data_IF_478308534905
#
_entry.id   IF_478308534905
#
_cell.length_a   1.000
_cell.length_b   1.000
_cell.length_c   1.000
_cell.angle_alpha   90.00
_cell.angle_beta   90.00
_cell.angle_gamma   90.00
#
_symmetry.space_group_name_H-M   'P 1'
#
loop_
_entity.id
_entity.type
_entity.pdbx_description
1 polymer ?
#
# COMPACT_ATOMS: atom_id res chain seq x y z
N UNK A 1 -31.89 -13.10 2.19
CA UNK A 1 -31.92 -13.59 4.02
C UNK A 1 -30.66 -13.87 4.29
N UNK A 2 -30.42 -15.16 3.55
CA UNK A 2 -29.14 -15.74 4.42
C UNK A 2 -27.68 -14.93 4.08
N UNK A 3 -27.64 -13.93 3.71
CA UNK A 3 -26.90 -13.36 3.34
C UNK A 3 -26.59 -11.97 4.13
N UNK A 4 -27.35 -11.50 5.11
CA UNK A 4 -27.22 -10.40 6.06
C UNK A 4 -26.84 -11.29 7.44
N UNK A 5 -26.71 -11.88 7.79
CA UNK A 5 -26.43 -12.60 9.22
C UNK A 5 -25.40 -12.61 9.41
N UNK A 6 -24.21 -13.05 8.37
CA UNK A 6 -22.96 -12.92 7.68
C UNK A 6 -22.29 -10.92 8.70
N UNK A 7 -22.87 -10.77 8.41
CA UNK A 7 -21.92 -9.45 8.93
C UNK A 7 -23.16 -8.56 9.53
N UNK A 8 -23.88 -9.26 10.51
CA UNK A 8 -24.34 -8.79 11.65
C UNK A 8 -23.71 -8.16 12.72
N UNK A 9 -23.35 -6.87 13.05
CA UNK A 9 -22.74 -6.21 14.43
C UNK A 9 -22.86 -6.90 15.74
N UNK A 10 -21.40 -7.10 16.17
CA UNK A 10 -21.61 -8.12 17.30
C UNK A 10 -21.05 -6.68 18.37
N UNK A 11 -21.22 -5.51 18.14
CA UNK A 11 -20.31 -4.57 18.93
C UNK A 11 -21.21 -3.18 18.70
N UNK A 12 -21.88 -2.25 19.34
CA UNK A 12 -22.45 -1.15 18.73
C UNK A 12 -21.30 0.00 18.51
N UNK A 13 -21.35 0.52 17.46
CA UNK A 13 -20.22 1.73 16.96
C UNK A 13 -20.54 2.48 17.72
N UNK A 14 -19.26 3.60 17.76
CA UNK A 14 -19.10 4.82 18.97
C UNK A 14 -19.78 5.66 17.95
N UNK A 15 -19.15 5.74 16.98
CA UNK A 15 -19.91 7.08 15.93
C UNK A 15 -19.96 5.95 14.78
N UNK A 16 -21.38 6.01 13.65
CA UNK A 16 -21.73 5.21 12.53
C UNK A 16 -21.16 6.01 10.97
N UNK A 17 -21.31 5.42 10.17
CA UNK A 17 -20.73 5.99 8.92
C UNK A 17 -20.99 6.97 8.94
N UNK A 18 -22.28 7.76 9.14
CA UNK A 18 -23.11 9.08 8.34
C UNK A 18 -23.01 9.90 9.88
N UNK A 19 -22.56 9.75 10.69
CA UNK A 19 -22.51 10.11 11.98
C UNK A 19 -21.71 11.51 12.28
N UNK A 20 -21.78 12.59 12.41
CA UNK A 20 -20.58 13.80 12.09
C UNK A 20 -20.28 14.24 13.70
N UNK A 21 -19.04 13.54 14.25
CA UNK A 21 -18.24 14.23 15.33
C UNK A 21 -18.98 15.69 15.75
N UNK A 22 -18.84 15.94 16.75
CA UNK A 22 -18.35 17.58 17.25
C UNK A 22 -16.94 17.96 17.09
N UNK A 23 -16.74 19.34 16.78
CA UNK A 23 -15.65 19.98 16.14
C UNK A 23 -14.26 19.44 16.02
N UNK A 24 -14.34 19.66 17.74
CA UNK A 24 -13.33 19.19 18.54
C UNK A 24 -12.29 17.91 18.38
N UNK A 25 -13.59 16.72 18.57
CA UNK A 25 -13.30 15.74 18.75
C UNK A 25 -13.46 14.75 17.23
N UNK A 26 -14.03 15.74 16.05
CA UNK A 26 -13.63 15.68 14.47
C UNK A 26 -12.15 15.83 14.10
N UNK A 27 -11.81 16.84 14.66
CA UNK A 27 -9.90 17.28 14.46
C UNK A 27 -9.26 16.44 15.34
N UNK A 28 -9.49 15.68 16.67
CA UNK A 28 -8.28 15.16 17.28
C UNK A 28 -8.53 13.50 16.16
N UNK A 29 -9.62 13.02 15.76
CA UNK A 29 -10.13 11.22 15.69
C UNK A 29 -9.80 11.45 14.05
N UNK A 30 -9.47 12.69 13.22
CA UNK A 30 -8.83 12.72 11.92
C UNK A 30 -7.76 13.06 12.31
N UNK A 31 -6.57 13.20 12.56
CA UNK A 31 -5.28 13.22 13.19
C UNK A 31 -5.31 11.63 14.09
N UNK A 32 -6.28 10.91 14.01
CA UNK A 32 -5.35 9.57 14.64
C UNK A 32 -5.60 9.08 13.12
N UNK A 33 -6.55 9.13 12.46
CA UNK A 33 -6.47 8.50 11.08
C UNK A 33 -5.03 8.49 10.46
N UNK A 34 -4.83 10.21 10.36
CA UNK A 34 -3.36 10.80 9.45
C UNK A 34 -2.12 9.66 10.54
N UNK A 35 -2.43 10.44 11.46
CA UNK A 35 -0.78 9.03 11.98
C UNK A 35 -0.71 7.76 11.89
N UNK A 36 -2.11 6.84 11.54
CA UNK A 36 -2.37 5.48 11.52
C UNK A 36 -1.43 5.11 9.92
N UNK A 37 -1.98 6.27 9.10
CA UNK A 37 -1.47 6.12 7.66
C UNK A 37 -0.47 6.47 7.42
N UNK A 38 0.47 7.82 8.28
CA UNK A 38 1.46 8.33 7.82
C UNK A 38 2.58 7.27 7.63
N UNK A 39 2.93 6.42 8.32
CA UNK A 39 4.17 5.45 7.94
C UNK A 39 4.33 5.24 6.42
N UNK A 40 3.34 4.87 6.52
CA UNK A 40 3.33 3.72 4.70
C UNK A 40 3.37 4.68 3.80
N UNK A 41 2.28 6.36 4.04
CA UNK A 41 2.45 6.95 3.13
C UNK A 41 3.89 7.47 2.48
N UNK A 42 4.78 7.37 3.82
CA UNK A 42 5.90 8.39 3.47
C UNK A 42 6.98 7.46 2.71
N UNK A 43 6.89 5.99 3.46
CA UNK A 43 7.98 4.82 2.89
C UNK A 43 7.56 5.02 1.51
N UNK A 44 6.27 4.78 0.76
CA UNK A 44 6.84 4.65 -0.69
C UNK A 44 7.38 5.62 -1.57
N UNK A 45 7.23 6.77 -1.38
CA UNK A 45 7.49 7.59 -1.99
C UNK A 45 9.57 8.22 -1.54
N UNK A 46 9.42 8.05 -0.12
CA UNK A 46 11.28 7.66 0.26
C UNK A 46 11.95 6.53 -0.73
N UNK A 47 11.08 5.03 -0.66
CA UNK A 47 11.84 4.42 -1.50
C UNK A 47 11.92 4.28 -3.31
N UNK A 48 10.80 4.57 -3.32
CA UNK A 48 10.90 5.32 -4.80
C UNK A 48 11.44 6.13 -5.50
N UNK A 49 11.79 7.23 -4.51
CA UNK A 49 12.78 8.86 -5.10
C UNK A 49 11.05 9.70 -5.57
N UNK A 50 10.04 9.14 -5.86
CA UNK A 50 8.92 9.97 -6.00
C UNK A 50 8.41 11.13 -4.52
N UNK A 51 8.02 12.24 -5.20
CA UNK A 51 7.58 13.39 -4.35
C UNK A 51 7.02 13.13 -3.42
N UNK A 52 7.46 13.24 -1.90
CA UNK A 52 7.00 12.93 -0.59
C UNK A 52 5.11 14.00 -0.50
N UNK A 53 5.52 15.24 -1.00
CA UNK A 53 4.38 16.37 -1.10
C UNK A 53 3.64 15.60 -2.12
N UNK A 54 3.93 15.23 -3.29
CA UNK A 54 3.14 14.96 -3.87
C UNK A 54 2.39 13.24 -3.61
N UNK A 55 2.75 12.25 -3.03
CA UNK A 55 2.38 11.31 -1.82
C UNK A 55 1.18 11.69 -0.79
N UNK A 56 1.31 12.82 -0.26
CA UNK A 56 0.53 13.29 0.92
C UNK A 56 -0.46 14.02 0.63
N UNK A 57 -0.28 15.13 -1.08
CA UNK A 57 -1.53 15.24 -1.71
C UNK A 57 -2.33 14.06 -2.81
N UNK A 58 -2.14 13.55 -2.97
CA UNK A 58 -2.59 12.31 -4.15
C UNK A 58 -3.46 11.20 -2.69
N UNK A 59 -3.01 11.17 -1.62
CA UNK A 59 -3.71 10.18 -0.62
C UNK A 59 -4.72 11.15 0.03
N UNK A 60 -4.57 12.33 -0.15
CA UNK A 60 -5.84 13.52 0.31
C UNK A 60 -6.79 13.06 -0.35
N UNK A 61 -6.06 13.97 -1.31
CA UNK A 61 -7.32 13.85 -2.51
C UNK A 61 -7.86 12.62 -3.23
N UNK A 62 -7.05 11.93 -3.46
CA UNK A 62 -7.19 10.28 -3.92
C UNK A 62 -8.46 9.81 -2.50
N UNK A 63 -8.12 10.10 -1.70
CA UNK A 63 -9.47 9.66 -0.59
C UNK A 63 -10.80 10.36 -0.71
N UNK A 64 -10.70 11.67 -1.14
CA UNK A 64 -12.01 12.36 -1.15
C UNK A 64 -12.42 11.93 -2.38
N UNK A 65 -12.10 11.34 -3.29
CA UNK A 65 -12.31 11.20 -4.31
C UNK A 65 -12.91 9.70 -4.66
N UNK A 66 -12.28 9.01 -3.48
CA UNK A 66 -12.78 7.39 -3.09
C UNK A 66 -14.31 7.50 -2.28
N UNK A 67 -14.03 8.50 -1.39
CA UNK A 67 -15.89 8.70 -0.69
C UNK A 67 -16.98 9.22 -1.44
N UNK A 68 -16.17 10.18 -2.25
CA UNK A 68 -17.23 10.60 -3.57
C UNK A 68 -17.88 9.60 -4.49
N UNK A 69 -17.01 8.92 -5.03
CA UNK A 69 -17.43 7.56 -5.82
C UNK A 69 -18.36 6.74 -5.23
N UNK A 70 -17.52 6.62 -3.72
CA UNK A 70 -18.73 5.63 -2.92
C UNK A 70 -19.81 6.19 -1.97
N UNK A 71 -20.22 7.38 -2.77
CA UNK A 71 -21.13 8.13 -2.02
C UNK A 71 -21.41 8.45 -0.86
N UNK A 72 -20.19 8.30 -0.29
CA UNK A 72 -19.58 8.57 1.00
C UNK A 72 -20.37 7.43 2.43
N UNK A 73 -20.45 6.24 1.49
CA UNK A 73 -20.67 4.92 2.54
C UNK A 73 -19.47 4.07 2.77
N UNK A 74 -18.31 4.25 2.42
CA UNK A 74 -17.15 3.40 2.64
C UNK A 74 -16.42 4.10 3.30
N UNK A 75 -15.92 3.75 5.00
CA UNK A 75 -15.05 4.71 5.44
C UNK A 75 -13.79 4.49 5.37
N UNK A 76 -13.35 3.84 4.37
CA UNK A 76 -11.61 3.63 4.05
C UNK A 76 -10.95 4.52 3.69
N UNK A 77 -9.53 4.53 4.18
CA UNK A 77 -8.35 5.80 3.94
C UNK A 77 -7.82 5.19 2.51
N UNK A 78 -7.27 6.00 1.87
CA UNK A 78 -6.66 5.48 0.57
C UNK A 78 -4.76 6.28 0.95
N UNK A 79 -4.12 5.75 0.28
CA UNK A 79 -2.43 5.84 0.32
C UNK A 79 -2.19 5.03 -0.34
N UNK A 80 -0.27 5.56 -0.75
CA UNK A 80 0.30 4.97 -0.92
C UNK A 80 1.05 3.36 -1.26
N UNK A 81 0.15 2.34 -2.39
CA UNK A 81 0.57 1.07 -2.21
C UNK A 81 2.01 0.63 -2.56
N UNK A 82 2.10 -0.12 -1.63
CA UNK A 82 3.68 -1.12 -1.65
C UNK A 82 4.03 -1.96 -2.51
N UNK A 83 2.38 -2.53 -2.76
CA UNK A 83 2.84 -3.25 -4.56
C UNK A 83 3.69 -2.59 -5.76
N UNK A 84 3.84 -1.39 -5.75
CA UNK A 84 4.03 -0.85 -7.10
C UNK A 84 5.80 0.08 -6.38
N UNK A 85 6.47 -0.37 -5.13
CA UNK A 85 6.89 0.04 -4.42
C UNK A 85 8.98 -0.92 -5.37
N UNK A 86 8.53 -1.89 -5.97
CA UNK A 86 9.71 -2.51 -7.15
C UNK A 86 9.53 -2.42 -8.19
N UNK A 87 8.33 -2.45 -8.91
CA UNK A 87 7.72 -2.13 -10.04
C UNK A 87 8.23 -0.55 -10.13
N UNK A 88 7.93 0.86 -9.88
CA UNK A 88 8.42 1.94 -9.96
C UNK A 88 9.71 2.24 -9.84
N UNK A 89 11.19 1.59 -8.83
CA UNK A 89 12.24 1.56 -8.63
C UNK A 89 12.97 0.73 -10.12
N UNK A 90 12.63 -0.27 -10.53
CA UNK A 90 12.92 -0.92 -11.64
C UNK A 90 12.61 -0.15 -12.91
N UNK A 91 11.39 0.55 -13.36
CA UNK A 91 11.24 0.92 -14.13
C UNK A 91 11.53 2.71 -14.06
N UNK A 92 11.89 3.18 -13.00
CA UNK A 92 12.71 4.43 -13.47
C UNK A 92 14.57 4.11 -13.30
N UNK A 93 14.89 3.06 -13.05
CA UNK A 93 16.12 2.64 -13.49
C UNK A 93 16.50 2.66 -14.57
N UNK A 94 15.48 2.28 -15.78
CA UNK A 94 15.64 1.60 -17.15
C UNK A 94 14.53 2.38 -18.09
N UNK A 95 14.00 3.64 -18.04
CA UNK A 95 12.92 4.38 -18.31
C UNK A 95 12.83 5.57 -17.91
N UNK A 96 12.06 6.52 -18.60
CA UNK A 96 12.01 7.78 -18.20
C UNK A 96 10.73 8.36 -17.21
N UNK A 97 11.06 9.48 -16.13
CA UNK A 97 9.79 9.34 -15.33
C UNK A 97 8.43 9.90 -15.98
N UNK A 98 8.43 10.17 -17.37
CA UNK A 98 7.01 10.11 -17.96
C UNK A 98 6.68 8.96 -18.73
N UNK A 99 7.45 7.81 -19.01
CA UNK A 99 7.05 6.74 -18.73
C UNK A 99 6.41 5.97 -18.11
N UNK A 100 7.24 6.22 -17.10
CA UNK A 100 6.78 5.60 -15.73
C UNK A 100 5.46 5.86 -14.94
N UNK A 101 5.12 7.30 -14.88
CA UNK A 101 4.28 8.00 -14.68
C UNK A 101 2.95 7.29 -15.70
N UNK A 102 3.02 7.15 -16.63
CA UNK A 102 1.92 7.11 -17.92
C UNK A 102 1.37 5.61 -17.77
N UNK A 103 2.17 4.60 -17.12
CA UNK A 103 2.19 3.28 -17.06
C UNK A 103 1.46 3.41 -15.58
N UNK A 104 1.60 3.89 -14.62
CA UNK A 104 1.06 3.97 -13.21
C UNK A 104 -0.69 5.10 -13.23
N UNK A 105 -0.52 5.74 -14.36
CA UNK A 105 -1.80 6.08 -15.04
C UNK A 105 -2.51 4.91 -15.48
N UNK A 106 -2.19 4.24 -16.29
CA UNK A 106 -2.71 2.89 -16.99
C UNK A 106 -2.99 1.85 -15.97
N UNK A 107 -2.44 1.67 -14.99
CA UNK A 107 -3.12 1.14 -13.68
C UNK A 107 -3.84 1.34 -13.45
N UNK A 108 -4.28 3.07 -13.25
CA UNK A 108 -5.47 3.39 -12.52
C UNK A 108 -6.72 3.27 -13.93
N UNK A 109 -6.54 3.25 -14.87
CA UNK A 109 -7.87 2.77 -15.91
C UNK A 109 -7.96 1.34 -16.01
N UNK A 110 -6.97 0.28 -15.45
CA UNK A 110 -7.03 -1.31 -15.96
C UNK A 110 -7.91 -0.89 -14.00
N UNK A 111 -8.25 -0.72 -13.24
CA UNK A 111 -8.60 -0.58 -12.07
C UNK A 111 -10.25 -0.11 -12.56
N UNK A 112 -10.10 0.76 -13.37
CA UNK A 112 -11.20 1.40 -13.65
C UNK A 112 -12.43 0.61 -14.79
N UNK A 113 -11.43 -0.04 -15.54
CA UNK A 113 -12.01 -1.39 -16.80
C UNK A 113 -12.67 -2.80 -15.34
N UNK A 114 -11.45 -2.74 -14.35
CA UNK A 114 -12.24 -4.24 -13.80
C UNK A 114 -13.49 -3.43 -12.92
N UNK A 115 -13.13 -2.20 -12.31
CA UNK A 115 -14.70 -2.31 -11.76
C UNK A 115 -15.74 -1.93 -12.46
N UNK A 116 -15.92 -1.96 -14.14
CA UNK A 116 -16.91 -1.83 -14.83
C UNK A 116 -16.96 -2.99 -15.07
N UNK A 117 -15.88 -4.70 -15.49
CA UNK A 117 -16.42 -5.59 -15.60
C UNK A 117 -17.18 -6.26 -14.74
N UNK A 118 -16.89 -6.19 -13.25
CA UNK A 118 -17.26 -6.37 -12.09
C UNK A 118 -18.91 -5.82 -12.17
N UNK A 119 -19.41 -4.67 -12.46
CA UNK A 119 -20.51 -3.85 -12.65
C UNK A 119 -21.43 -4.44 -13.46
N UNK A 120 -20.66 -5.37 -14.84
CA UNK A 120 -21.48 -6.03 -15.83
C UNK A 120 -21.44 -7.84 -15.72
N UNK A 121 -20.84 -8.35 -14.90
CA UNK A 121 -20.55 -9.67 -15.23
C UNK A 121 -20.37 -10.16 -13.48
N UNK A 122 -20.56 -9.28 -12.30
CA UNK A 122 -20.16 -9.86 -11.34
C UNK A 122 -18.56 -10.41 -10.80
N UNK A 123 -18.26 -10.51 -9.15
CA UNK A 123 -17.51 -10.86 -9.10
C UNK A 123 -16.97 -12.42 -9.63
N UNK A 124 -17.46 -13.50 -9.98
CA UNK A 124 -17.18 -14.23 -9.62
C UNK A 124 -16.01 -15.44 -10.38
N UNK A 125 -15.61 -14.73 -11.75
CA UNK A 125 -14.64 -14.50 -12.65
C UNK A 125 -13.51 -13.93 -12.38
N UNK A 126 -13.60 -13.01 -10.99
CA UNK A 126 -12.16 -12.55 -10.49
C UNK A 126 -12.20 -13.70 -9.25
N UNK A 127 -13.00 -13.54 -8.20
CA UNK A 127 -12.22 -14.92 -7.33
C UNK A 127 -11.82 -16.27 -7.87
N UNK A 128 -12.23 -16.62 -9.28
CA UNK A 128 -11.42 -17.75 -9.53
C UNK A 128 -10.25 -17.51 -10.01
N UNK A 129 -10.14 -16.19 -10.96
CA UNK A 129 -8.44 -15.78 -11.39
C UNK A 129 -7.74 -15.93 -10.44
N UNK A 130 -7.78 -15.07 -9.22
CA UNK A 130 -7.59 -14.77 -7.95
C UNK A 130 -7.74 -15.27 -6.33
N UNK A 131 -8.11 -16.70 -6.65
CA UNK A 131 -8.38 -17.63 -4.85
C UNK A 131 -6.91 -17.41 -4.26
N UNK A 132 -6.95 -17.21 -2.73
CA UNK A 132 -6.63 -17.18 -1.39
C UNK A 132 -5.05 -17.66 -2.16
N UNK A 133 -5.08 -19.09 -2.26
CA UNK A 133 -3.99 -19.99 -2.41
C UNK A 133 -2.83 -19.15 -3.54
N UNK A 134 -3.25 -17.94 -4.41
CA UNK A 134 -2.70 -17.12 -5.21
C UNK A 134 -2.31 -15.99 -4.64
N UNK A 135 -3.67 -15.41 -4.01
CA UNK A 135 -3.31 -13.85 -3.65
C UNK A 135 -2.67 -13.71 -2.44
N UNK A 136 -2.58 -15.16 -1.19
CA UNK A 136 -1.82 -15.30 -0.07
C UNK A 136 -0.42 -14.80 -0.25
N UNK A 137 0.44 -15.81 -1.16
CA UNK A 137 1.63 -16.32 -1.55
C UNK A 137 2.45 -14.69 -2.01
N UNK A 138 0.90 -14.13 -3.28
CA UNK A 138 1.59 -12.81 -3.90
C UNK A 138 1.75 -11.55 -2.51
N UNK A 139 0.85 -11.50 -1.87
CA UNK A 139 1.00 -10.47 -0.75
C UNK A 139 2.37 -11.16 -0.20
N UNK A 140 2.64 -11.84 0.22
CA UNK A 140 3.87 -12.30 1.26
C UNK A 140 5.46 -12.14 0.07
N UNK A 141 4.99 -11.98 -1.13
CA UNK A 141 6.06 -11.68 -1.96
C UNK A 141 6.16 -10.08 -1.98
N UNK A 142 5.35 -9.38 -2.13
CA UNK A 142 5.58 -7.78 -1.47
C UNK A 142 6.31 -7.64 -0.76
N UNK A 143 5.90 -7.97 0.60
CA UNK A 143 6.77 -7.83 1.88
C UNK A 143 8.17 -8.40 1.48
N UNK A 144 8.62 -9.96 1.72
CA UNK A 144 9.85 -10.30 1.46
C UNK A 144 10.69 -10.03 0.16
N UNK A 145 10.28 -9.57 -0.90
CA UNK A 145 11.17 -9.07 -1.77
C UNK A 145 11.49 -7.45 -1.68
N UNK A 146 11.03 -7.03 -0.91
CA UNK A 146 11.65 -6.04 -0.11
C UNK A 146 12.46 -5.81 0.98
N UNK A 147 12.68 -6.48 1.68
CA UNK A 147 13.26 -7.02 3.37
C UNK A 147 14.76 -6.94 2.71
N UNK A 148 15.44 -7.31 1.54
CA UNK A 148 16.65 -6.75 1.47
C UNK A 148 17.19 -5.26 1.48
N UNK A 149 16.09 -4.55 0.62
CA UNK A 149 16.16 -3.18 0.60
C UNK A 149 15.95 -2.61 1.91
N UNK A 150 14.98 -2.93 2.77
CA UNK A 150 15.09 -2.82 4.65
C UNK A 150 16.08 -2.95 5.43
N UNK A 151 16.99 -4.16 5.21
CA UNK A 151 17.97 -4.32 6.01
C UNK A 151 19.11 -4.02 5.48
N UNK A 152 19.22 -3.45 4.06
CA UNK A 152 20.64 -2.49 3.14
C UNK A 152 20.68 -1.22 3.66
N UNK A 153 19.09 -0.57 3.66
CA UNK A 153 18.82 0.97 4.44
C UNK A 153 19.13 0.77 5.99
N UNK A 154 19.06 -0.33 6.59
CA UNK A 154 20.05 -0.13 8.28
C UNK A 154 21.07 -0.46 8.48
N UNK A 155 21.93 -0.67 7.29
CA UNK A 155 23.42 -0.80 7.45
C UNK A 155 24.12 -0.27 6.85
N UNK A 156 23.65 0.00 5.48
CA UNK A 156 24.70 0.88 4.42
C UNK A 156 24.53 2.35 4.43
N UNK A 157 25.69 2.99 4.11
CA UNK A 157 25.51 4.51 3.54
C UNK A 157 24.90 4.60 2.38
N UNK A 158 25.27 3.72 1.27
CA UNK A 158 24.75 3.82 -0.06
C UNK A 158 23.94 2.10 -0.20
N UNK A 159 22.63 2.13 0.60
CA UNK A 159 22.46 0.80 0.27
C UNK A 159 21.94 -0.21 -0.99
N UNK A 160 21.57 0.64 -2.00
CA UNK A 160 21.73 0.13 -3.31
C UNK A 160 22.51 -0.93 -4.07
N UNK A 161 24.01 -0.35 -3.45
CA UNK A 161 25.49 -0.77 -3.66
C UNK A 161 26.00 -1.55 -2.76
N UNK A 162 25.19 -1.63 -1.89
CA UNK A 162 25.91 -2.41 -0.17
C UNK A 162 27.14 -1.98 0.32
N UNK A 163 27.25 -0.45 0.16
CA UNK A 163 28.58 -0.22 0.48
C UNK A 163 28.36 0.68 1.70
N UNK A 164 29.76 0.62 2.07
CA UNK A 164 29.91 2.03 3.44
C UNK A 164 28.84 1.29 4.69
N UNK A 165 29.60 0.35 4.48
CA UNK A 165 28.73 -0.32 6.37
C UNK A 165 29.28 0.63 7.76
N UNK A 166 28.18 1.01 8.12
CA UNK A 166 28.14 1.98 9.02
C UNK A 166 27.45 0.93 10.43
N UNK A 167 28.09 0.65 11.29
CA UNK A 167 27.86 0.85 12.82
C UNK A 167 26.48 1.77 13.17
N UNK A 168 26.95 2.73 13.41
CA UNK A 168 25.94 3.66 13.77
C UNK A 168 24.56 4.20 13.22
N UNK A 169 24.47 3.49 11.44
CA UNK A 169 23.10 3.23 10.81
C UNK A 169 22.58 2.00 11.44
N UNK A 170 23.38 0.90 11.96
CA UNK A 170 22.84 -0.25 12.75
C UNK A 170 21.68 -0.08 13.82
N UNK A 171 22.80 0.71 14.50
CA UNK A 171 22.31 0.77 15.50
C UNK A 171 21.02 1.92 16.03
N UNK A 172 20.88 3.22 15.09
CA UNK A 172 19.89 3.81 15.29
C UNK A 172 18.62 3.03 13.99
N UNK A 173 18.76 2.17 13.45
CA UNK A 173 17.81 1.23 12.69
C UNK A 173 17.19 0.01 13.98
N UNK A 174 17.90 -0.41 14.72
CA UNK A 174 18.12 -1.86 15.88
C UNK A 174 16.79 -0.79 16.97
N UNK A 175 17.31 0.40 17.38
CA UNK A 175 16.91 1.35 18.20
C UNK A 175 15.23 1.66 17.78
N UNK A 176 15.13 2.24 16.25
CA UNK A 176 13.84 2.11 15.83
C UNK A 176 13.22 1.11 15.78
N UNK A 177 13.97 -0.07 15.24
CA UNK A 177 13.14 -1.64 14.96
C UNK A 177 12.41 -1.79 16.39
N UNK A 178 12.93 -1.99 17.56
CA UNK A 178 12.86 -2.31 18.97
C UNK A 178 11.94 -1.85 19.25
N UNK A 179 11.81 0.08 19.07
CA UNK A 179 10.66 0.51 19.79
C UNK A 179 9.13 0.48 19.19
N UNK A 180 9.90 0.11 17.97
CA UNK A 180 8.35 -0.17 17.19
C UNK A 180 7.67 -1.00 17.64
N UNK A 181 8.47 -1.87 17.86
CA UNK A 181 7.46 -3.61 18.26
C UNK A 181 7.72 -3.25 19.65
N UNK A 182 7.93 -2.69 20.74
CA UNK A 182 7.13 -2.69 21.75
C UNK A 182 6.33 -1.88 21.79
N UNK A 183 6.12 -0.77 20.75
CA UNK A 183 4.53 0.10 20.76
C UNK A 183 3.75 -0.98 20.43
N UNK A 184 3.83 -1.77 18.91
CA UNK A 184 3.35 -2.38 18.64
C UNK A 184 2.67 -3.89 19.97
N UNK A 185 3.16 -4.60 20.70
CA UNK A 185 2.99 -5.11 21.32
C UNK A 185 2.86 -5.07 22.74
N UNK A 186 3.51 -4.16 23.23
CA UNK A 186 3.18 -3.94 24.61
C UNK A 186 1.85 -3.11 24.99
N UNK A 187 1.51 -1.75 24.15
CA UNK A 187 0.56 -0.90 24.68
C UNK A 187 -0.57 -1.23 23.96
N UNK A 188 -1.77 -0.74 24.67
CA UNK A 188 -2.80 -0.78 23.99
C UNK A 188 -3.45 0.85 23.85
N UNK A 189 -4.51 1.01 22.95
CA UNK A 189 -5.49 2.21 22.55
C UNK A 189 -4.80 2.82 21.82
N UNK A 190 -4.94 3.91 21.80
CA UNK A 190 -4.11 4.90 20.76
C UNK A 190 -2.78 4.54 19.99
N UNK A 191 -1.74 4.78 21.16
CA UNK A 191 -0.03 4.40 21.11
C UNK A 191 -0.01 2.79 20.09
N UNK A 192 -1.04 1.65 20.25
CA UNK A 192 -0.84 1.01 19.43
C UNK A 192 -1.24 1.11 18.22
N UNK A 193 -1.99 1.94 17.68
CA UNK A 193 -2.29 2.51 16.43
C UNK A 193 -1.36 3.03 15.28
N UNK A 194 -0.35 3.73 16.07
CA UNK A 194 0.71 4.42 15.79
C UNK A 194 2.39 3.98 16.12
N UNK A 195 2.30 2.80 15.80
CA UNK A 195 4.17 2.35 16.03
C UNK A 195 5.08 2.87 15.27
N UNK A 196 5.08 2.57 14.03
CA UNK A 196 5.61 3.23 13.06
C UNK A 196 5.90 4.54 13.52
N UNK A 197 4.95 5.28 13.30
CA UNK A 197 5.49 6.88 13.35
C UNK A 197 6.42 7.11 14.97
N UNK A 198 6.06 6.48 16.25
CA UNK A 198 6.59 6.49 16.96
C UNK A 198 7.75 5.64 17.05
N UNK A 199 8.54 4.53 16.68
CA UNK A 199 9.91 4.55 15.87
C UNK A 199 10.71 5.08 15.47
N UNK A 200 9.78 5.95 14.39
CA UNK A 200 10.55 7.16 13.33
C UNK A 200 10.67 8.23 14.23
N UNK A 201 9.95 8.62 15.33
CA UNK A 201 10.11 9.45 16.04
C UNK A 201 11.74 9.33 16.98
N UNK A 202 11.26 8.28 18.01
CA UNK A 202 12.50 8.26 18.34
C UNK A 202 13.67 7.61 17.98
N UNK A 203 13.63 7.45 16.65
CA UNK A 203 15.37 6.63 15.87
C UNK A 203 15.17 7.87 14.93
N UNK A 204 14.83 8.68 15.01
CA UNK A 204 14.66 10.20 14.23
C UNK A 204 15.75 10.94 15.51
N UNK A 205 15.41 11.29 16.41
CA UNK A 205 15.92 11.87 17.88
C UNK A 205 17.04 11.06 17.98
N UNK A 206 17.15 9.61 17.98
CA UNK A 206 18.33 9.31 18.32
C UNK A 206 19.30 9.54 17.16
N UNK A 207 19.03 9.60 15.80
CA UNK A 207 20.27 9.81 14.68
C UNK A 207 20.39 11.48 15.05
N UNK A 208 19.78 12.35 15.49
CA UNK A 208 20.24 13.76 15.72
C UNK A 208 21.44 13.31 17.22
N UNK A 209 21.32 12.84 17.90
CA UNK A 209 22.11 12.53 18.80
C UNK A 209 23.21 11.65 17.96
N UNK A 210 22.89 11.20 17.42
CA UNK A 210 24.38 10.49 16.86
C UNK A 210 25.21 11.14 15.11
N UNK A 211 24.69 12.57 14.81
CA UNK A 211 24.71 13.19 14.33
C UNK A 211 24.61 13.01 12.83
N UNK A 212 23.66 12.25 12.79
CA UNK A 212 23.30 11.63 10.92
C UNK A 212 22.49 12.28 10.01
N UNK A 213 21.66 13.44 11.18
CA UNK A 213 20.84 14.28 10.83
C UNK A 213 21.27 15.53 10.00
N UNK A 214 21.07 16.13 9.00
CA UNK A 214 21.28 17.55 8.43
C UNK A 214 20.23 18.11 7.77
N UNK A 215 19.94 18.85 8.61
CA UNK A 215 19.19 20.15 9.37
C UNK A 215 19.30 20.95 7.84
N UNK A 216 20.15 21.71 7.08
CA UNK A 216 19.94 22.54 6.13
C UNK A 216 18.77 22.40 5.37
N UNK A 217 18.15 21.76 5.06
CA UNK A 217 16.76 21.49 3.96
C UNK A 217 15.93 22.03 4.92
N UNK A 218 15.57 21.50 6.26
CA UNK A 218 14.63 21.92 7.21
C UNK A 218 14.85 23.52 7.25
N UNK A 219 15.94 23.78 7.34
CA UNK A 219 16.31 25.36 8.18
C UNK A 219 16.10 26.30 6.69
N UNK A 220 16.16 26.00 5.27
CA UNK A 220 15.94 26.42 4.23
C UNK A 220 14.48 26.45 3.51
N UNK A 221 13.65 25.53 4.14
CA UNK A 221 12.39 25.33 3.45
C UNK A 221 11.60 26.55 4.17
N UNK A 222 10.43 26.68 3.13
CA UNK A 222 9.63 28.32 3.69
C UNK A 222 8.49 27.08 4.24
N UNK A 223 8.07 27.92 5.37
CA UNK A 223 6.91 27.38 6.32
C UNK A 223 5.44 26.69 5.03
N UNK A 224 5.22 27.48 4.20
CA UNK A 224 4.10 27.67 3.46
C UNK A 224 4.80 27.39 1.98
N UNK A 225 4.77 26.47 1.25
CA UNK A 225 5.16 26.48 0.06
C UNK A 225 4.27 25.43 -1.02
N UNK A 226 4.34 25.56 -2.47
CA UNK A 226 3.82 24.54 -3.25
C UNK A 226 4.20 23.27 -2.97
N UNK A 227 3.15 22.25 -3.14
CA UNK A 227 3.47 21.43 -2.92
C UNK A 227 4.49 21.01 -4.28
N UNK A 228 6.03 19.96 -4.04
CA UNK A 228 6.38 19.25 -4.89
C UNK A 228 5.85 18.47 -5.50
N UNK A 229 5.33 18.81 -7.26
CA UNK A 229 4.88 17.55 -8.25
C UNK A 229 5.36 18.07 -9.41
N UNK A 230 4.81 16.67 -10.06
CA UNK A 230 5.67 17.04 -11.13
C UNK A 230 4.19 16.79 -12.17
N UNK A 231 3.77 17.73 -12.90
CA UNK A 231 2.68 17.75 -14.18
C UNK A 231 2.99 17.72 -15.49
N UNK A 232 2.36 16.82 -16.16
CA UNK A 232 2.52 16.72 -17.37
C UNK A 232 2.82 18.08 -18.14
N UNK A 233 4.04 18.42 -19.51
CA UNK A 233 4.23 19.23 -20.05
C UNK A 233 5.31 20.14 -19.37
N UNK A 234 5.06 19.58 -17.72
CA UNK A 234 5.54 21.00 -17.15
C UNK A 234 6.54 20.15 -16.08
N UNK A 235 6.98 19.25 -15.80
CA UNK A 235 7.36 18.52 -14.82
C UNK A 235 8.06 16.88 -15.20
N UNK A 236 7.16 16.67 -16.36
CA UNK A 236 7.78 15.59 -17.10
C UNK A 236 6.90 15.56 -18.31
N UNK A 237 7.69 15.02 -19.75
CA UNK A 237 6.94 14.72 -20.71
C UNK A 237 6.54 13.54 -20.88
N UNK A 238 5.07 12.94 -20.71
CA UNK A 238 4.29 11.98 -21.04
C UNK A 238 4.78 10.97 -22.33
N UNK A 239 5.05 9.83 -22.06
CA UNK A 239 5.46 9.03 -23.24
C UNK A 239 5.16 7.73 -22.70
N UNK A 240 4.53 6.68 -23.52
CA UNK A 240 4.01 5.57 -23.80
C UNK A 240 4.69 4.57 -24.19
N UNK A 241 5.35 3.62 -23.15
CA UNK A 241 6.12 2.47 -23.38
C UNK A 241 4.94 1.20 -22.96
N UNK A 242 4.54 0.43 -23.72
CA UNK A 242 4.23 -0.75 -23.73
C UNK A 242 4.33 -1.37 -22.84
N UNK A 243 5.66 -2.15 -22.54
CA UNK A 243 6.07 -2.86 -21.64
C UNK A 243 6.17 -2.68 -20.10
N UNK A 244 6.45 -1.32 -20.27
CA UNK A 244 5.98 -0.61 -18.62
C UNK A 244 4.63 -1.22 -18.28
N UNK A 245 3.36 -0.56 -19.09
CA UNK A 245 2.22 -1.08 -19.01
C UNK A 245 1.74 -2.49 -18.68
N UNK A 246 2.45 -2.70 -19.83
CA UNK A 246 2.46 -4.34 -19.16
C UNK A 246 2.72 -5.19 -17.91
N UNK A 247 3.71 -4.86 -17.72
CA UNK A 247 4.24 -5.19 -16.05
C UNK A 247 3.30 -4.85 -15.08
N UNK A 248 2.70 -3.47 -15.04
CA UNK A 248 1.59 -2.83 -14.16
C UNK A 248 0.07 -4.01 -14.10
N UNK A 249 -0.43 -4.50 -14.85
CA UNK A 249 -1.00 -5.47 -15.66
C UNK A 249 -1.34 -6.68 -14.13
N UNK A 250 -0.39 -7.32 -14.06
CA UNK A 250 -0.53 -8.11 -13.37
C UNK A 250 -0.69 -7.56 -11.72
N UNK A 251 0.15 -6.37 -11.58
CA UNK A 251 0.22 -6.02 -10.11
C UNK A 251 -1.12 -5.31 -9.78
N UNK A 252 -1.87 -4.59 -10.83
CA UNK A 252 -3.36 -4.32 -10.43
C UNK A 252 -4.07 -4.91 -9.99
N UNK A 253 -4.31 -6.73 -10.69
CA UNK A 253 -4.81 -7.98 -10.44
C UNK A 253 -4.67 -8.35 -8.54
N UNK A 254 -3.75 -7.69 -7.96
CA UNK A 254 -3.15 -8.58 -6.94
C UNK A 254 -3.19 -6.96 -5.73
N UNK A 255 -3.37 -5.91 -6.33
CA UNK A 255 -4.14 -4.89 -5.37
C UNK A 255 -5.41 -4.72 -5.50
N UNK A 256 -5.93 -5.50 -6.31
CA UNK A 256 -7.42 -5.68 -6.33
C UNK A 256 -8.16 -6.53 -5.29
N UNK A 257 -7.20 -7.52 -5.62
CA UNK A 257 -7.47 -8.79 -4.77
C UNK A 257 -7.06 -8.66 -2.87
N UNK A 258 -6.09 -7.57 -2.69
CA UNK A 258 -5.83 -6.65 -1.51
C UNK A 258 -7.31 -5.96 -1.50
N UNK A 259 -7.88 -5.22 -1.67
CA UNK A 259 -8.41 -4.54 -1.63
C UNK A 259 -9.68 -5.18 -1.40
N UNK A 260 -10.25 -6.30 -1.94
CA UNK A 260 -11.01 -6.87 -1.88
C UNK A 260 -10.87 -7.38 -0.41
N UNK A 261 -9.79 -8.07 -0.27
CA UNK A 261 -9.47 -8.31 1.51
C UNK A 261 -9.53 -7.49 2.72
N UNK A 262 -9.72 -6.17 2.68
CA UNK A 262 -9.77 -4.95 3.12
C UNK A 262 -11.05 -4.46 3.16
N UNK A 263 -11.77 -4.96 1.94
CA UNK A 263 -13.32 -4.44 2.06
C UNK A 263 -14.20 -5.33 3.10
N UNK A 264 -13.54 -6.92 2.79
CA UNK A 264 -13.77 -7.71 3.25
C UNK A 264 -13.79 -7.71 5.01
N UNK A 265 -12.96 -7.68 5.42
CA UNK A 265 -12.15 -6.87 7.09
C UNK A 265 -13.34 -5.81 7.39
N UNK A 266 -13.73 -4.41 6.56
CA UNK A 266 -14.05 -3.26 6.87
C UNK A 266 -15.55 -3.94 6.70
N UNK A 267 -16.41 -4.67 5.88
CA UNK A 267 -17.69 -5.25 5.68
C UNK A 267 -17.75 -5.80 7.55
N UNK A 268 -16.94 -6.60 7.84
CA UNK A 268 -17.23 -7.31 9.16
C UNK A 268 -16.91 -5.95 10.29
N UNK A 269 -16.50 -5.25 10.50
CA UNK A 269 -16.03 -4.44 11.69
C UNK A 269 -17.40 -3.21 11.41
N UNK A 270 -17.57 -3.24 10.23
CA UNK A 270 -18.65 -1.90 10.49
C UNK A 270 -20.35 -2.97 10.47
N UNK A 271 -20.43 -4.25 10.27
CA UNK A 271 -21.82 -4.56 10.05
C UNK A 271 -22.55 -4.64 9.07
N UNK A 272 -22.14 -3.95 7.73
CA UNK A 272 -22.75 -3.66 6.55
C UNK A 272 -21.74 -4.39 5.46
N UNK A 273 -22.82 -4.98 4.45
CA UNK A 273 -21.59 -5.02 3.18
C UNK A 273 -21.91 -4.54 1.73
N UNK A 274 -20.42 -4.01 2.06
CA UNK A 274 -20.43 -2.69 0.59
C UNK A 274 -20.09 -3.37 -0.11
N UNK A 275 -19.66 -4.67 -0.62
CA UNK A 275 -19.92 -5.37 -1.64
C UNK A 275 -20.76 -5.21 -2.83
N UNK A 276 -22.31 -5.28 -1.79
CA UNK A 276 -23.94 -4.84 -2.57
C UNK A 276 -23.49 -3.13 -2.32
N UNK A 277 -23.37 -2.20 -1.40
CA UNK A 277 -24.06 -1.19 -1.66
C UNK A 277 -23.13 0.23 -0.82
N UNK A 278 -22.31 0.57 -1.30
CA UNK A 278 -22.28 1.03 -2.76
C UNK A 278 -22.17 0.12 -4.18
N UNK A 279 -21.29 -1.10 -4.12
CA UNK A 279 -21.02 -1.84 -4.25
C UNK A 279 -19.19 -2.05 -4.54
N UNK A 280 -18.67 -2.89 -5.09
CA UNK A 280 -17.59 -3.51 -4.96
C UNK A 280 -17.19 -2.51 -6.56
N UNK A 281 -17.95 -2.75 -7.63
CA UNK A 281 -17.41 -1.74 -8.87
C UNK A 281 -16.88 -0.52 -7.93
N UNK A 282 -17.77 0.29 -7.74
CA UNK A 282 -17.73 2.02 -7.25
C UNK A 282 -16.29 1.88 -6.06
N UNK A 283 -16.03 0.73 -5.59
CA UNK A 283 -14.95 0.93 -4.16
C UNK A 283 -13.76 0.91 -5.24
N UNK A 284 -13.36 -0.28 -6.34
CA UNK A 284 -12.58 -0.47 -7.41
C UNK A 284 -12.39 0.94 -7.95
N UNK A 285 -13.38 1.08 -8.88
CA UNK A 285 -13.13 2.57 -9.76
C UNK A 285 -12.67 3.59 -8.42
N UNK A 286 -13.23 3.82 -7.65
CA UNK A 286 -12.74 4.78 -6.50
C UNK A 286 -11.16 4.68 -6.89
N UNK A 287 -10.64 3.21 -6.29
CA UNK A 287 -8.80 3.45 -6.35
C UNK A 287 -8.12 3.70 -7.48
N UNK A 288 -8.87 2.93 -8.40
CA UNK A 288 -8.59 3.37 -10.12
C UNK A 288 -8.44 5.07 -10.08
N UNK A 289 -9.33 6.06 -10.17
CA UNK A 289 -9.67 7.06 -10.29
C UNK A 289 -8.70 7.88 -9.47
N UNK A 290 -7.99 7.53 -7.87
CA UNK A 290 -7.19 7.75 -6.82
C UNK A 290 -5.88 8.06 -7.95
N UNK A 291 -5.59 6.18 -8.40
CA UNK A 291 -3.98 6.50 -8.48
C UNK A 291 -4.48 6.76 -9.76
N UNK A 292 -5.07 7.20 -11.09
CA UNK A 292 -5.27 8.11 -12.24
C UNK A 292 -4.86 9.68 -11.28
N UNK A 293 -5.32 10.06 -10.37
CA UNK A 293 -4.94 11.34 -9.88
C UNK A 293 -3.28 11.53 -9.57
N UNK A 294 -3.46 10.42 -8.62
CA UNK A 294 -2.20 10.51 -8.12
C UNK A 294 -0.67 10.09 -9.36
N UNK A 295 -0.61 9.56 -10.65
CA UNK A 295 0.29 9.22 -11.53
C UNK A 295 0.21 11.08 -12.09
N UNK A 296 -1.31 11.55 -12.09
CA UNK A 296 -1.38 12.78 -12.78
C UNK A 296 0.25 13.87 -12.33
N UNK A 297 -0.12 14.29 -11.05
CA UNK A 297 0.61 15.04 -10.14
C UNK A 297 1.79 14.39 -9.56
N UNK A 298 2.73 12.82 -10.17
CA UNK A 298 4.15 12.51 -10.06
C UNK A 298 4.23 11.61 -8.46
N UNK A 299 2.73 11.33 -7.95
CA UNK A 299 2.86 10.89 -6.69
C UNK A 299 2.59 9.03 -7.00
N UNK A 300 2.72 8.20 -6.01
CA UNK A 300 2.82 7.10 -6.35
C UNK A 300 1.01 6.43 -6.34
N UNK A 301 0.87 5.33 -6.94
CA UNK A 301 -0.57 5.07 -7.25
C UNK A 301 -1.24 4.64 -5.50
N UNK A 302 -2.24 4.80 -5.31
CA UNK A 302 -3.12 4.90 -4.33
C UNK A 302 -3.61 3.18 -4.13
N UNK A 303 -4.34 2.77 -3.02
CA UNK A 303 -4.77 1.73 -2.27
C UNK A 303 -5.49 1.70 -0.70
N UNK A 304 -6.14 1.22 -0.31
CA UNK A 304 -7.00 1.36 0.79
C UNK A 304 -6.12 0.52 1.93
N UNK A 305 -6.18 1.50 2.64
CA UNK A 305 -5.22 0.84 4.00
C UNK A 305 -5.76 0.02 5.23
N UNK A 306 -4.97 -0.98 5.49
CA UNK A 306 -5.38 -1.74 6.58
C UNK A 306 -5.12 -1.02 7.73
N UNK A 307 -3.85 -0.21 8.19
CA UNK A 307 -3.97 0.22 9.68
C UNK A 307 -4.85 0.90 9.73
N UNK A 308 -5.59 1.85 8.69
CA UNK A 308 -6.88 2.63 8.78
C UNK A 308 -7.84 2.10 9.30
N UNK A 309 -8.22 0.64 8.57
CA UNK A 309 -9.07 -0.34 8.62
C UNK A 309 -8.87 -0.53 10.62
N UNK A 310 -7.87 -0.70 10.99
CA UNK A 310 -7.74 -0.79 12.24
C UNK A 310 -7.71 -0.26 13.00
N UNK A 311 -7.60 1.19 12.85
CA UNK A 311 -8.24 2.25 13.94
C UNK A 311 -9.45 2.29 14.09
N UNK A 312 -9.81 2.04 12.67
CA UNK A 312 -11.45 1.63 12.75
C UNK A 312 -12.00 0.52 13.58
N UNK A 313 -11.63 -0.64 13.78
CA UNK A 313 -11.92 -2.07 14.74
C UNK A 313 -11.76 -1.74 16.26
N UNK A 314 -10.63 -0.71 16.58
CA UNK A 314 -9.93 -0.25 17.63
C UNK A 314 -11.03 0.61 18.63
N UNK A 315 -11.27 1.80 17.84
CA UNK A 315 -11.84 2.72 17.94
C UNK A 315 -13.34 2.72 17.49
N UNK A 316 -14.05 1.73 16.98
CA UNK A 316 -15.60 1.45 16.50
C UNK A 316 -15.93 3.01 16.63
N UNK A 317 -14.91 3.63 15.88
CA UNK A 317 -15.81 5.09 14.83
C UNK A 317 -15.69 4.86 13.41
N UNK A 318 -16.92 4.56 12.79
CA UNK A 318 -16.83 4.60 11.34
C UNK A 318 -16.87 5.53 10.55
N UNK A 319 -17.09 6.86 11.01
CA UNK A 319 -17.30 8.03 10.56
C UNK A 319 -16.91 8.12 9.22
N UNK A 320 -17.80 8.64 7.99
CA UNK A 320 -16.72 9.22 6.86
C UNK A 320 -16.37 10.52 6.78
N UNK A 321 -16.78 11.38 8.32
CA UNK A 321 -16.90 12.56 8.21
C UNK A 321 -14.71 12.89 8.67
N UNK A 322 -14.99 11.76 9.74
CA UNK A 322 -13.38 11.39 10.13
C UNK A 322 -12.10 11.32 9.35
N UNK A 323 -12.55 10.03 8.38
CA UNK A 323 -11.73 10.02 7.31
C UNK A 323 -11.15 11.08 6.06
N UNK A 324 -12.50 11.90 6.27
CA UNK A 324 -12.57 12.74 5.17
C UNK A 324 -12.08 14.26 5.58
N UNK A 325 -11.76 14.43 7.03
CA UNK A 325 -10.58 15.41 7.87
C UNK A 325 -9.37 14.87 7.97
N UNK A 326 -8.99 13.30 8.01
CA UNK A 326 -7.59 13.11 8.07
C UNK A 326 -7.20 13.51 6.18
N UNK A 327 -8.09 13.27 5.31
CA UNK A 327 -8.03 13.21 4.14
C UNK A 327 -7.10 14.67 4.13
N UNK A 328 -8.46 15.91 4.08
CA UNK A 328 -8.11 17.58 4.03
C UNK A 328 -6.82 17.82 4.83
N UNK A 329 -6.54 17.35 6.76
CA UNK A 329 -5.03 17.37 6.96
C UNK A 329 -4.20 17.06 6.24
N UNK A 330 -3.76 15.55 5.12
CA UNK A 330 -3.35 15.47 4.47
C UNK A 330 -2.88 16.43 3.27
N UNK A 331 -3.55 16.53 2.85
CA UNK A 331 -3.82 17.92 1.59
C UNK A 331 -2.82 19.18 2.18
N UNK A 332 -3.71 19.55 3.67
CA UNK A 332 -2.44 20.66 3.79
C UNK A 332 -1.46 20.91 4.71
N UNK A 333 -1.52 19.62 5.17
CA UNK A 333 0.38 18.86 5.11
C UNK A 333 1.28 18.88 4.37
N UNK A 334 0.67 18.65 2.86
CA UNK A 334 1.55 18.81 1.94
C UNK A 334 1.92 20.39 1.22
N UNK A 335 1.13 21.47 2.01
CA UNK A 335 1.59 22.64 1.51
C UNK A 335 2.39 22.95 2.56
N UNK A 336 3.08 22.19 3.60
CA UNK A 336 3.50 22.58 4.88
C UNK A 336 4.98 22.41 4.35
N UNK A 337 6.29 23.40 3.50
CA UNK A 337 7.50 22.95 3.32
C UNK A 337 8.05 22.75 4.32
N UNK A 338 8.41 23.08 5.66
CA UNK A 338 8.85 22.20 6.78
C UNK A 338 8.77 21.12 6.90
N UNK A 339 7.34 20.87 6.67
CA UNK A 339 7.17 19.66 7.29
C UNK A 339 7.39 18.48 6.02
N UNK A 340 7.24 19.21 5.35
CA UNK A 340 7.82 18.02 4.01
C UNK A 340 9.08 17.74 3.83
N UNK A 341 9.99 18.81 4.02
CA UNK A 341 11.75 18.74 4.53
C UNK A 341 12.02 18.47 5.27
N UNK A 342 11.22 18.25 6.69
CA UNK A 342 11.34 17.21 8.43
C UNK A 342 10.99 16.13 7.54
N UNK A 343 10.67 15.28 6.93
CA UNK A 343 10.15 14.15 6.47
C UNK A 343 10.94 13.53 5.52
N UNK A 344 11.65 14.73 4.58
CA UNK A 344 12.58 14.22 3.17
C UNK A 344 14.01 14.46 4.25
N UNK A 345 14.22 14.54 5.34
CA UNK A 345 15.45 14.79 6.69
C UNK A 345 15.24 13.15 6.84
N UNK A 346 14.19 12.58 7.57
CA UNK A 346 14.54 11.24 8.34
C UNK A 346 15.46 10.25 7.43
N UNK A 347 16.73 10.05 8.46
CA UNK A 347 18.18 9.25 7.85
C UNK A 347 17.65 7.85 7.55
N UNK A 348 18.06 7.26 6.45
CA UNK A 348 18.04 6.08 6.10
C UNK A 348 18.03 5.15 7.11
N UNK A 349 18.83 5.04 7.80
CA UNK A 349 19.03 4.02 8.72
C UNK A 349 17.07 3.87 9.68
N UNK A 350 16.73 5.18 9.98
CA UNK A 350 15.48 5.16 10.58
C UNK A 350 14.16 4.32 9.78
N UNK A 351 13.89 4.66 8.64
CA UNK A 351 13.88 4.16 7.39
C UNK A 351 13.46 2.46 7.20
N UNK A 352 14.67 2.00 7.32
CA UNK A 352 15.49 0.83 7.45
C UNK A 352 14.79 -0.13 8.26
N UNK A 353 14.47 0.38 9.93
CA UNK A 353 14.21 0.11 10.93
C UNK A 353 13.11 -0.15 11.03
N UNK A 354 11.90 1.06 10.78
CA UNK A 354 10.80 0.50 10.40
C UNK A 354 10.22 -0.23 9.38
N UNK A 355 10.85 -0.01 8.15
CA UNK A 355 10.79 -0.96 6.86
C UNK A 355 10.78 -2.61 7.39
N UNK A 356 11.74 -3.01 8.25
CA UNK A 356 12.05 -4.29 8.47
C UNK A 356 10.66 -4.68 9.22
N UNK A 357 9.97 -4.25 10.50
CA UNK A 357 8.87 -4.53 11.13
C UNK A 357 7.84 -4.01 9.84
N UNK A 358 7.45 -3.34 8.96
CA UNK A 358 6.34 -3.28 7.97
C UNK A 358 6.33 -4.33 6.78
N UNK A 359 7.56 -4.65 6.32
CA UNK A 359 7.29 -5.91 5.06
C UNK A 359 7.10 -7.24 6.12
N UNK A 360 7.20 -7.47 7.26
CA UNK A 360 7.34 -8.82 7.65
C UNK A 360 5.86 -8.48 7.92
N UNK A 361 5.39 -7.32 8.35
CA UNK A 361 3.86 -7.91 8.90
C UNK A 361 3.00 -7.71 7.37
N UNK A 362 3.62 -7.14 6.24
CA UNK A 362 2.67 -7.41 4.86
C UNK A 362 3.09 -8.80 4.53
N UNK A 363 4.16 -9.86 4.47
CA UNK A 363 4.62 -11.03 4.59
C UNK A 363 3.33 -11.72 5.51
N UNK A 364 3.72 -11.24 6.48
CA UNK A 364 2.59 -12.56 7.65
C UNK A 364 0.95 -11.89 7.40
N UNK A 365 0.35 -10.47 7.25
CA UNK A 365 -0.63 -10.29 6.38
C UNK A 365 -0.88 -11.55 5.24
N UNK A 366 -0.73 -11.95 4.08
CA UNK A 366 -0.37 -12.54 3.10
C UNK A 366 -0.42 -13.96 3.60
N UNK A 367 0.07 -14.79 4.84
CA UNK A 367 -0.36 -15.88 5.09
C UNK A 367 -1.60 -16.34 6.27
N UNK A 368 -1.61 -14.97 6.85
CA UNK A 368 -2.76 -15.08 7.56
C UNK A 368 -4.07 -15.47 6.52
N UNK A 369 -4.17 -14.60 5.11
CA UNK A 369 -5.00 -14.79 4.31
C UNK A 369 -5.17 -16.31 3.81
N UNK A 370 -4.11 -17.08 3.86
CA UNK A 370 -3.92 -18.57 3.44
C UNK A 370 -4.65 -19.39 4.57
N UNK A 371 -4.39 -18.83 5.69
CA UNK A 371 -4.37 -19.64 7.32
C UNK A 371 -6.58 -19.33 7.47
N UNK A 372 -6.72 -18.26 7.27
CA UNK A 372 -8.11 -17.85 7.31
C UNK A 372 -8.97 -18.34 6.14
N UNK A 373 -8.46 -18.59 5.53
CA UNK A 373 -9.56 -19.24 3.45
C UNK A 373 -9.03 -20.46 3.70
N UNK A 374 -8.31 -21.12 5.01
CA UNK A 374 -7.68 -22.59 5.23
C UNK A 374 -7.57 -23.22 3.67
N UNK A 375 -6.83 -22.90 3.14
CA UNK A 375 -6.05 -23.30 1.80
C UNK A 375 -5.26 -24.54 2.24
N UNK A 376 -5.82 -25.43 1.74
CA UNK A 376 -4.92 -27.38 2.08
C UNK A 376 -3.73 -26.99 1.53
N UNK A 377 -2.47 -26.83 1.64
CA UNK A 377 -1.18 -27.36 1.12
C UNK A 377 -1.36 -29.02 1.38
N UNK A 378 -2.27 -29.85 1.71
CA UNK A 378 -1.83 -31.26 1.49
C UNK A 378 -2.03 -31.64 0.20
N UNK A 379 -2.73 -31.10 -0.67
CA UNK A 379 -3.42 -30.97 -2.23
C UNK A 379 -1.69 -30.21 -2.60
N UNK A 380 -1.44 -30.93 -3.75
CA UNK A 380 -0.25 -31.26 -4.57
C UNK A 380 -0.25 -29.51 -5.29
N UNK A 381 -1.59 -29.31 -5.67
CA UNK A 381 -1.58 -28.25 -6.74
C UNK A 381 -1.69 -27.04 -5.94
N UNK A 382 -2.44 -27.27 -4.76
CA UNK A 382 -2.58 -25.84 -4.02
C UNK A 382 -0.30 -25.66 -3.33
N UNK A 383 -0.01 -26.35 -2.96
CA UNK A 383 1.43 -26.73 -2.75
C UNK A 383 2.21 -25.58 -4.11
N UNK A 384 2.25 -26.36 -5.26
CA UNK A 384 2.89 -26.08 -6.77
C UNK A 384 2.41 -24.40 -7.08
N UNK A 385 1.51 -23.76 -6.73
CA UNK A 385 0.84 -22.28 -6.81
C UNK A 385 1.95 -21.77 -5.95
N UNK A 386 1.84 -21.96 -5.02
CA UNK A 386 2.47 -20.89 -3.21
C UNK A 386 4.06 -21.41 -3.73
N UNK A 387 4.29 -22.36 -3.70
CA UNK A 387 5.60 -22.71 -4.13
C UNK A 387 6.30 -21.74 -5.35
N UNK A 388 6.04 -21.78 -6.52
CA UNK A 388 5.87 -20.85 -7.66
C UNK A 388 6.00 -19.52 -7.63
N UNK A 389 5.17 -19.29 -6.87
CA UNK A 389 4.69 -17.91 -6.49
C UNK A 389 5.87 -17.36 -5.77
N UNK A 390 6.32 -17.81 -4.47
CA UNK A 390 6.88 -17.23 -3.58
C UNK A 390 8.78 -17.64 -4.61
N UNK A 391 8.96 -18.76 -5.11
CA UNK A 391 9.84 -18.48 -5.45
C UNK A 391 10.94 -17.56 -6.56
N UNK A 392 9.63 -17.45 -7.91
CA UNK A 392 9.55 -16.55 -8.57
C UNK A 392 9.86 -15.27 -8.10
N UNK A 393 8.66 -14.77 -6.85
CA UNK A 393 8.99 -13.71 -7.03
C UNK A 393 9.94 -12.92 -6.07
N UNK A 394 10.77 -13.61 -4.79
CA UNK A 394 11.44 -13.25 -3.85
C UNK A 394 12.55 -13.67 -4.51
N UNK A 395 12.78 -14.83 -5.40
CA UNK A 395 14.13 -14.64 -6.07
C UNK A 395 14.68 -13.81 -7.07
N UNK A 396 13.72 -12.87 -7.79
CA UNK A 396 13.31 -12.14 -8.39
C UNK A 396 13.45 -12.69 -10.24
N UNK A 397 12.86 -13.48 -10.54
CA UNK A 397 13.21 -14.37 -11.59
C UNK A 397 13.07 -13.33 -12.73
N UNK A 398 13.72 -12.90 -13.70
CA UNK A 398 13.47 -11.98 -14.69
C UNK A 398 13.01 -13.04 -16.12
N UNK A 399 12.21 -12.77 -16.96
CA UNK A 399 11.75 -13.23 -18.31
C UNK A 399 11.65 -11.73 -19.18
N UNK A 400 12.94 -12.16 -19.80
CA UNK A 400 13.38 -10.95 -20.76
C UNK A 400 13.36 -11.30 -22.65
N UNK A 401 12.22 -10.56 -23.06
CA UNK A 401 11.98 -11.21 -24.63
C UNK A 401 12.87 -10.25 -25.66
N UNK A 402 13.44 -9.34 -25.27
CA UNK A 402 14.51 -8.07 -25.97
C UNK A 402 15.21 -8.75 -26.74
N UNK A 403 15.76 -10.44 -26.35
CA UNK A 403 16.88 -11.08 -27.60
C UNK A 403 15.97 -11.62 -28.81
N UNK A 404 14.74 -11.84 -28.11
CA UNK A 404 13.69 -12.42 -29.58
C UNK A 404 12.82 -11.19 -30.08
N UNK A 405 13.37 -10.02 -29.79
CA UNK A 405 13.33 -8.28 -30.95
C UNK A 405 11.82 -7.87 -30.01
N UNK A 406 11.72 -8.55 -29.02
CA UNK A 406 10.02 -8.04 -28.50
C UNK A 406 10.65 -6.89 -27.09
N UNK A 407 10.60 -5.91 -26.93
CA UNK A 407 10.64 -4.71 -25.88
C UNK A 407 10.12 -5.11 -24.97
N UNK A 408 9.91 -6.73 -24.00
CA UNK A 408 9.01 -7.00 -22.86
C UNK A 408 10.05 -7.28 -22.16
N UNK A 409 10.13 -7.07 -20.37
CA UNK A 409 11.04 -7.66 -19.38
C UNK A 409 9.63 -7.56 -18.64
N UNK A 410 9.73 -8.80 -17.88
CA UNK A 410 9.02 -8.93 -16.35
C UNK A 410 9.48 -9.42 -15.45
N UNK A 411 9.49 -8.91 -14.51
CA UNK A 411 10.36 -9.48 -13.17
C UNK A 411 9.44 -9.55 -11.65
N UNK A 412 10.22 -10.08 -11.19
CA UNK A 412 9.91 -10.75 -9.74
C UNK A 412 8.48 -10.19 -9.51
N UNK A 413 7.58 -9.53 -8.85
CA UNK A 413 6.33 -9.56 -8.46
C UNK A 413 5.77 -9.84 -9.69
N UNK A 414 5.27 -9.43 -10.89
CA UNK A 414 4.38 -9.47 -11.47
C UNK A 414 4.86 -10.87 -12.28
N UNK A 415 5.90 -11.11 -12.39
CA UNK A 415 5.98 -12.68 -13.06
C UNK A 415 5.42 -13.68 -11.86
N UNK A 416 5.85 -13.23 -10.57
CA UNK A 416 4.99 -14.26 -9.59
C UNK A 416 3.48 -14.56 -9.51
N UNK A 417 3.43 -13.09 -9.97
CA UNK A 417 1.37 -13.13 -9.75
C UNK A 417 1.23 -13.36 -11.56
N UNK A 418 1.34 -12.94 -12.13
CA UNK A 418 1.06 -13.79 -13.78
C UNK A 418 1.32 -15.74 -13.35
N UNK A 419 2.69 -16.32 -12.96
CA UNK A 419 3.04 -17.72 -13.15
C UNK A 419 1.56 -18.33 -12.02
N UNK A 420 1.09 -17.49 -11.06
CA UNK A 420 0.49 -17.81 -9.76
C UNK A 420 -0.98 -18.03 -10.84
N UNK A 421 -1.61 -17.24 -11.08
CA UNK A 421 -2.61 -17.10 -12.20
C UNK A 421 -2.37 -18.32 -13.20
N UNK A 422 -1.38 -18.10 -14.05
CA UNK A 422 -1.80 -19.39 -15.34
C UNK A 422 -1.00 -20.86 -14.82
N UNK A 423 -1.25 -21.19 -13.27
CA UNK A 423 -0.87 -22.37 -12.93
C UNK A 423 -2.39 -22.51 -12.17
N UNK A 424 -3.06 -21.87 -11.80
CA UNK A 424 -4.35 -21.43 -10.78
C UNK A 424 -5.28 -22.03 -12.22
N UNK A 425 -5.37 -21.68 -13.73
CA UNK A 425 -6.08 -22.03 -14.55
C UNK A 425 -5.99 -23.10 -15.11
N UNK A 426 -4.58 -24.04 -15.18
CA UNK A 426 -3.66 -24.85 -16.19
C UNK A 426 -3.77 -26.05 -15.14
N UNK A 427 -3.62 -25.86 -14.26
CA UNK A 427 -3.58 -27.17 -13.24
C UNK A 427 -4.72 -27.55 -12.80
N UNK A 428 -5.40 -29.18 -13.26
CA UNK A 428 -6.38 -30.02 -12.71
C UNK A 428 -6.57 -29.53 -11.50
N UNK A 429 -8.28 -29.22 -11.44
CA UNK A 429 -8.86 -29.02 -9.86
C UNK A 429 -9.07 -30.67 -9.26
N UNK A 430 -8.69 -31.04 -8.30
CA UNK A 430 -9.27 -31.85 -7.29
C UNK A 430 -10.55 -32.28 -7.05
N UNK A 431 -10.95 -33.13 -7.98
CA UNK A 431 -12.40 -34.23 -7.56
C UNK A 431 -12.66 -34.18 -6.15
N UNK A 432 -13.73 -33.01 -5.61
CA UNK A 432 -14.02 -33.55 -4.32
C UNK A 432 -14.21 -34.76 -3.90
N UNK A 433 -13.19 -35.79 -3.21
CA UNK A 433 -13.54 -37.18 -2.80
C UNK A 433 -15.23 -36.89 -1.67
N UNK A 434 -16.20 -37.41 -2.58
CA UNK A 434 -17.36 -37.62 -1.26
C UNK A 434 -17.12 -39.00 -1.02
N UNK A 435 -16.79 -38.50 0.53
CA UNK A 435 -16.60 -39.78 1.69
C UNK A 435 -18.03 -38.91 2.24
#
# INVERSE_FOLDING_TARGET
MQNDEMFERTVKPVLDVNEKPQPAQWAFLSLQHLFAMFGATVLVPFLTGLPISAALLASGIGTLLYILITKAQIPAYLGSSFAFITPIITGLSTHSLGDMLVALFMSGVMYVIIGILIKLSGTAWLMKLLPPVVVGPVIMVIGLSLAPTAVNMAMYENPGDMKGYNISFLIVAMITLLVTIVVQGFFKGFLSLIPVLVGIIVGYVVAIFMGIVKFDAIMSAKWIDFPHIYLPFKGYVPSFHLGLVLVMIPIVFVTVSEHIGHQMVLNKIVGRNFFEKPGLDKSIIGDGVSTMFASIIGGPPSTTYGENIGVLAITRIYSIYVIGGAAVIAIVLAFIGKFTALISSIPTPVMGGVSILLFGIIAASGLRMLVESKVDFANNRNLVIASVILVVGIGNLVFNLKEIGINLQIEGMALAALSGIILNLILPKEKKQNN
#
